data_IF_216490983382
#
_entry.id   IF_216490983382
#
_cell.length_a   1.000
_cell.length_b   1.000
_cell.length_c   1.000
_cell.angle_alpha   90.00
_cell.angle_beta   90.00
_cell.angle_gamma   90.00
#
_symmetry.space_group_name_H-M   'P 1'
#
loop_
_entity.id
_entity.type
_entity.pdbx_description
1 polymer ?
#
# COMPACT_ATOMS: atom_id res chain seq x y z
N UNK A 1 6.42 0.43 7.72
CA UNK A 1 7.76 1.53 7.82
C UNK A 1 8.16 1.41 9.16
N UNK A 2 9.15 0.48 9.01
CA UNK A 2 9.90 0.32 11.16
C UNK A 2 11.30 1.67 11.18
N UNK A 3 11.69 2.24 10.08
CA UNK A 3 12.57 2.86 10.30
C UNK A 3 12.42 4.50 9.62
N UNK A 4 11.05 4.88 10.08
CA UNK A 4 10.67 5.98 9.20
C UNK A 4 11.70 7.42 9.84
N UNK A 5 12.86 7.76 8.91
CA UNK A 5 13.21 9.21 9.00
C UNK A 5 12.77 10.46 8.82
N UNK A 6 12.43 11.65 9.57
CA UNK A 6 11.98 12.63 9.41
C UNK A 6 12.01 13.44 8.02
N UNK A 7 12.68 13.78 7.65
CA UNK A 7 12.69 14.27 6.49
C UNK A 7 11.71 13.58 5.53
N UNK A 8 11.35 14.54 4.59
CA UNK A 8 10.10 14.14 4.03
C UNK A 8 10.32 14.92 2.53
N UNK A 9 9.99 14.97 1.37
CA UNK A 9 10.16 15.99 0.57
C UNK A 9 8.81 16.36 0.28
N UNK A 10 8.02 17.23 -0.56
CA UNK A 10 6.80 17.54 -1.55
C UNK A 10 7.06 16.89 -2.69
N UNK A 11 5.63 16.37 -3.16
CA UNK A 11 5.92 15.88 -4.56
C UNK A 11 7.03 16.73 -5.72
N UNK A 12 6.49 17.98 -5.33
CA UNK A 12 7.44 18.71 -6.66
C UNK A 12 9.29 19.06 -6.09
N UNK A 13 9.38 19.06 -5.08
CA UNK A 13 10.55 19.00 -4.26
C UNK A 13 11.24 16.91 -4.47
N UNK A 14 10.89 16.09 -4.43
CA UNK A 14 10.95 15.01 -4.87
C UNK A 14 11.33 14.81 -6.53
N UNK A 15 10.55 15.52 -7.23
CA UNK A 15 10.66 15.72 -8.85
C UNK A 15 11.90 16.21 -8.86
N UNK A 16 12.77 17.21 -8.29
CA UNK A 16 13.88 17.98 -8.58
C UNK A 16 14.98 17.04 -7.84
N UNK A 17 15.10 16.56 -6.77
CA UNK A 17 15.57 15.70 -6.14
C UNK A 17 16.45 14.21 -6.99
N UNK A 18 15.57 13.93 -7.27
CA UNK A 18 15.10 12.50 -8.72
C UNK A 18 15.30 12.48 -9.94
N UNK A 19 15.37 14.29 -10.07
CA UNK A 19 15.22 14.35 -11.69
C UNK A 19 14.15 13.67 -12.66
N UNK A 20 13.06 13.30 -12.15
CA UNK A 20 11.73 12.71 -12.45
C UNK A 20 10.85 13.65 -13.20
N UNK A 21 10.33 13.37 -14.30
CA UNK A 21 8.98 14.14 -14.24
C UNK A 21 7.73 13.52 -13.53
N UNK A 22 6.84 14.61 -13.54
CA UNK A 22 5.72 14.12 -13.08
C UNK A 22 5.23 12.91 -12.98
N UNK A 23 5.10 12.09 -14.30
CA UNK A 23 4.77 11.18 -14.85
C UNK A 23 5.22 9.81 -14.16
N UNK A 24 6.77 10.18 -14.25
CA UNK A 24 7.20 9.09 -13.87
C UNK A 24 7.49 8.82 -12.45
N UNK A 25 7.60 9.97 -11.56
CA UNK A 25 7.42 9.67 -10.45
C UNK A 25 6.72 9.33 -9.92
N UNK A 26 5.21 9.48 -10.52
CA UNK A 26 3.71 8.67 -10.44
C UNK A 26 3.71 7.27 -10.55
N UNK A 27 4.21 7.17 -11.72
CA UNK A 27 4.97 6.11 -12.22
C UNK A 27 5.59 4.47 -10.88
N UNK A 28 6.10 5.73 -10.30
CA UNK A 28 7.42 4.55 -9.80
C UNK A 28 6.52 4.43 -8.48
N UNK A 29 5.96 5.46 -7.69
CA UNK A 29 4.37 5.17 -6.54
C UNK A 29 3.55 4.21 -6.92
N UNK A 30 2.98 4.24 -8.26
CA UNK A 30 1.71 3.72 -8.69
C UNK A 30 2.30 1.98 -8.45
N UNK A 31 3.83 1.78 -9.27
CA UNK A 31 4.12 0.46 -9.30
C UNK A 31 4.84 0.12 -8.20
N UNK A 32 4.72 0.92 -6.87
CA UNK A 32 5.27 0.55 -5.17
C UNK A 32 6.53 0.34 -5.04
N UNK A 33 7.57 1.21 -5.92
CA UNK A 33 8.74 1.15 -5.86
C UNK A 33 8.72 2.20 -4.81
N UNK A 34 8.30 3.25 -4.64
CA UNK A 34 7.88 4.07 -3.80
C UNK A 34 6.82 4.49 -3.20
N UNK A 35 6.93 4.45 -1.48
CA UNK A 35 6.15 4.32 -0.90
C UNK A 35 5.95 5.56 -0.08
N UNK A 36 4.74 6.19 -0.96
CA UNK A 36 4.35 8.13 -0.13
C UNK A 36 3.58 7.50 1.01
N UNK A 37 3.83 8.87 1.98
CA UNK A 37 3.28 9.18 2.78
C UNK A 37 2.67 10.25 3.20
N UNK A 38 1.56 10.67 4.14
CA UNK A 38 0.82 11.93 3.94
C UNK A 38 1.32 12.73 5.02
N UNK A 39 1.03 14.25 5.02
CA UNK A 39 1.07 15.47 5.73
C UNK A 39 0.13 15.70 6.13
N UNK A 40 -0.26 15.46 7.93
CA UNK A 40 -1.75 16.07 8.31
C UNK A 40 -1.07 17.20 9.03
N UNK A 41 -1.75 18.35 8.86
CA UNK A 41 -2.37 19.52 9.66
C UNK A 41 -2.37 18.85 11.18
N UNK A 42 -2.22 19.63 12.26
CA UNK A 42 -3.08 19.27 13.59
C UNK A 42 -4.26 18.82 13.70
N UNK A 43 -4.52 18.15 13.59
CA UNK A 43 -6.25 17.32 14.44
C UNK A 43 -6.02 16.32 14.90
N UNK A 44 -7.53 15.81 15.61
CA UNK A 44 -7.23 14.67 16.74
C UNK A 44 -7.66 13.66 15.79
N UNK A 45 -7.16 12.89 16.40
CA UNK A 45 -7.08 11.14 16.17
C UNK A 45 -7.59 10.30 17.14
N UNK A 46 -8.41 9.53 16.61
CA UNK A 46 -8.42 7.67 17.26
C UNK A 46 -7.57 6.97 16.90
N UNK A 47 -7.16 6.54 18.19
CA UNK A 47 -6.30 5.05 18.04
C UNK A 47 -6.97 3.86 18.28
N UNK A 48 -6.54 2.93 17.55
CA UNK A 48 -7.17 1.58 17.79
C UNK A 48 -6.37 0.34 17.14
N UNK A 49 -6.71 -0.39 17.66
CA UNK A 49 -6.07 -2.21 17.15
C UNK A 49 -7.56 -2.33 16.40
N UNK A 50 -7.33 -2.91 15.16
CA UNK A 50 -8.05 -3.45 14.38
C UNK A 50 -8.37 -5.16 14.43
N UNK A 51 -9.08 -5.96 14.38
CA UNK A 51 -9.93 -7.58 15.02
C UNK A 51 -9.76 -8.01 13.31
N UNK A 52 -9.51 -9.29 13.34
CA UNK A 52 -9.95 -10.20 12.13
C UNK A 52 -11.40 -10.11 12.15
N UNK A 53 -12.17 -9.57 12.77
CA UNK A 53 -13.85 -9.56 12.33
C UNK A 53 -13.73 -8.34 11.51
N UNK A 54 -12.94 -7.49 11.09
CA UNK A 54 -13.44 -6.11 11.06
C UNK A 54 -13.08 -4.98 11.96
N UNK A 55 -13.47 -5.87 13.04
CA UNK A 55 -13.99 -4.43 14.77
C UNK A 55 -12.54 -3.82 14.94
N UNK A 56 -13.05 -2.88 15.44
CA UNK A 56 -12.14 -2.10 16.30
C UNK A 56 -12.17 -1.79 17.72
N UNK A 57 -10.82 -2.13 18.24
CA UNK A 57 -10.95 -1.51 19.75
C UNK A 57 -10.18 -0.41 20.08
N UNK A 58 -11.01 0.90 20.39
CA UNK A 58 -10.42 1.79 20.93
C UNK A 58 -9.98 2.22 21.74
N UNK A 59 -8.37 2.56 22.09
CA UNK A 59 -7.24 2.44 23.20
C UNK A 59 -7.15 4.29 23.65
N UNK A 60 -6.92 5.27 22.60
CA UNK A 60 -7.13 6.61 23.08
C UNK A 60 -7.04 7.49 21.73
N UNK A 61 -7.29 8.73 22.78
CA UNK A 61 -6.97 9.90 21.58
C UNK A 61 -5.86 11.07 21.54
N UNK A 62 -5.64 11.57 20.62
CA UNK A 62 -4.49 11.97 20.50
C UNK A 62 -4.96 13.59 19.80
N UNK A 63 -4.09 14.43 19.63
CA UNK A 63 -3.60 15.85 18.37
C UNK A 63 -2.39 15.40 18.09
N UNK A 64 -2.78 14.80 16.66
CA UNK A 64 -1.17 15.16 15.77
C UNK A 64 -0.98 15.67 14.36
N UNK A 65 0.07 15.59 14.70
CA UNK A 65 0.40 16.68 13.31
C UNK A 65 1.79 16.08 13.15
N UNK A 66 2.03 15.47 12.07
CA UNK A 66 3.01 15.42 11.08
C UNK A 66 2.86 14.07 9.95
N UNK A 67 3.56 12.85 9.92
CA UNK A 67 3.23 12.27 8.83
C UNK A 67 2.86 10.59 9.13
N UNK A 68 2.09 10.01 8.13
CA UNK A 68 1.05 9.09 8.46
C UNK A 68 0.66 8.52 6.95
N UNK A 69 0.71 7.04 6.94
CA UNK A 69 0.90 6.04 6.34
C UNK A 69 -0.57 6.07 5.85
N UNK A 70 -1.29 5.87 4.60
CA UNK A 70 -2.79 5.42 4.18
C UNK A 70 -2.78 4.50 3.17
N UNK A 71 -4.35 4.20 2.90
CA UNK A 71 -4.05 2.74 1.76
C UNK A 71 -3.88 3.41 0.91
N UNK A 72 -3.47 2.56 -0.35
CA UNK A 72 -3.03 3.15 -1.85
C UNK A 72 -3.73 3.41 -2.63
N UNK A 73 -5.63 3.23 -2.13
CA UNK A 73 -6.35 3.58 -2.97
C UNK A 73 -6.55 5.38 -2.39
N UNK A 74 -6.26 5.64 -1.38
CA UNK A 74 -6.21 7.15 -1.14
C UNK A 74 -5.14 7.76 -1.71
N UNK A 75 -3.99 7.07 -1.19
CA UNK A 75 -2.80 7.83 -2.35
C UNK A 75 -2.94 8.00 -4.10
N UNK A 76 -3.46 7.05 -4.74
CA UNK A 76 -3.75 7.30 -5.90
C UNK A 76 -4.95 7.84 -6.64
N UNK A 77 -5.82 8.33 -5.82
CA UNK A 77 -7.30 9.19 -5.67
C UNK A 77 -5.97 10.70 -5.43
N UNK A 78 -5.06 11.03 -4.79
CA UNK A 78 -4.28 12.11 -4.46
C UNK A 78 -3.75 12.36 -5.82
N UNK A 79 -2.78 11.24 -6.27
CA UNK A 79 -1.68 11.48 -7.57
C UNK A 79 -3.05 11.92 -8.59
N UNK A 80 -3.97 11.72 -8.80
CA UNK A 80 -5.29 11.81 -9.65
C UNK A 80 -5.49 13.55 -9.77
N UNK A 81 -5.46 13.88 -8.69
CA UNK A 81 -4.99 15.23 -8.10
C UNK A 81 -7.06 15.65 -7.33
N UNK A 82 -7.23 14.34 -6.92
CA UNK A 82 -8.80 14.27 -6.34
C UNK A 82 -8.01 14.75 -5.05
N UNK A 83 -9.37 14.98 -3.80
CA UNK A 83 -9.03 14.95 -2.29
C UNK A 83 -9.41 13.86 -2.00
N UNK A 84 -9.34 13.37 -1.19
CA UNK A 84 -9.71 11.86 -0.45
C UNK A 84 -9.99 12.03 0.68
N UNK A 85 -10.75 10.68 1.18
CA UNK A 85 -11.09 10.35 2.66
C UNK A 85 -10.62 9.45 3.20
N UNK A 86 -10.01 9.61 4.55
CA UNK A 86 -9.76 8.44 5.41
C UNK A 86 -10.63 7.40 6.37
N UNK A 87 -11.68 8.14 6.09
CA UNK A 87 -12.97 7.97 6.96
C UNK A 87 -13.08 6.63 6.75
N UNK A 88 -12.96 5.50 5.43
CA UNK A 88 -13.33 3.98 5.03
C UNK A 88 -12.07 3.59 5.05
N UNK A 89 -10.52 3.97 5.98
CA UNK A 89 -9.68 3.44 5.92
C UNK A 89 -8.94 3.81 7.48
N UNK A 90 -7.48 3.32 7.34
CA UNK A 90 -7.00 3.59 8.63
C UNK A 90 -5.38 3.55 7.97
N UNK A 91 -4.61 4.23 8.80
CA UNK A 91 -3.03 4.64 8.52
C UNK A 91 -2.29 4.47 10.39
N UNK A 92 -1.05 4.70 9.71
CA UNK A 92 0.02 4.21 10.80
C UNK A 92 0.53 5.97 11.01
N UNK A 93 0.53 6.42 12.37
CA UNK A 93 1.29 7.56 12.70
C UNK A 93 2.99 6.98 12.86
N UNK A 94 3.54 7.83 11.82
CA UNK A 94 5.14 7.88 11.98
C UNK A 94 6.03 7.92 12.83
N UNK A 95 5.49 9.79 13.33
CA UNK A 95 5.97 10.56 14.12
C UNK A 95 5.52 10.89 15.21
N UNK A 96 6.38 10.06 16.43
CA UNK A 96 6.25 10.23 17.70
C UNK A 96 6.29 11.31 18.34
N UNK A 97 6.67 12.60 17.92
CA UNK A 97 7.22 14.29 18.22
C UNK A 97 6.03 14.76 17.78
N UNK A 98 5.21 14.58 16.62
CA UNK A 98 4.20 14.94 16.52
C UNK A 98 2.66 14.90 17.38
N UNK A 99 2.97 13.97 18.32
CA UNK A 99 1.90 13.37 19.36
C UNK A 99 1.79 14.37 20.48
N UNK A 100 0.59 15.31 20.41
CA UNK A 100 0.14 15.87 21.78
C UNK A 100 -1.31 15.71 22.11
N UNK A 101 -1.64 15.87 23.65
CA UNK A 101 -2.94 15.97 24.21
C UNK A 101 -3.54 14.41 24.35
N UNK A 102 -2.52 13.31 24.59
CA UNK A 102 -2.91 12.25 24.89
C UNK A 102 -4.39 12.27 25.48
N UNK A 103 -5.06 11.54 24.94
CA UNK A 103 -6.29 10.79 26.49
C UNK A 103 -6.80 9.74 26.44
N UNK A 104 -6.74 8.76 27.27
CA UNK A 104 -7.21 7.18 27.01
C UNK A 104 -8.65 7.02 27.64
N UNK A 105 -8.83 8.52 27.97
CA UNK A 105 -10.74 8.02 28.08
C UNK A 105 -11.18 8.02 27.12
N UNK A 106 -12.78 7.63 27.35
CA UNK A 106 -13.71 7.33 26.04
C UNK A 106 -14.36 8.80 25.54
N UNK A 107 -14.25 8.94 24.01
CA UNK A 107 -14.04 10.39 23.68
C UNK A 107 -16.02 10.53 23.37
N UNK A 108 -16.46 9.53 23.04
CA UNK A 108 -17.85 9.94 22.82
C UNK A 108 -18.81 10.05 24.12
N UNK A 109 -20.11 9.91 23.37
CA UNK A 109 -21.72 10.15 24.21
C UNK A 109 -22.11 8.87 24.20
N UNK A 110 -22.37 8.23 23.15
CA UNK A 110 -22.73 6.71 22.92
C UNK A 110 -21.97 5.92 23.65
N UNK A 111 -21.87 4.57 24.36
CA UNK A 111 -21.27 3.74 24.81
C UNK A 111 -21.02 2.96 23.53
N UNK A 112 -20.25 1.93 23.99
CA UNK A 112 -19.50 0.73 22.81
C UNK A 112 -20.82 -0.20 22.87
N UNK A 113 -21.02 -0.82 21.86
CA UNK A 113 -20.24 -0.83 21.17
C UNK A 113 -21.32 0.23 19.95
N UNK A 114 -20.53 0.47 19.48
CA UNK A 114 -21.23 2.26 18.02
C UNK A 114 -20.01 1.58 16.77
N UNK A 115 -20.74 1.47 15.81
CA UNK A 115 -20.44 1.38 14.30
C UNK A 115 -18.78 0.69 13.93
N UNK A 116 -17.89 0.76 13.67
CA UNK A 116 -17.12 -0.35 13.79
C UNK A 116 -16.00 0.16 14.82
N UNK A 117 -16.29 0.17 16.30
CA UNK A 117 -16.06 0.92 17.17
C UNK A 117 -16.03 -0.33 18.39
N UNK A 118 -16.12 -1.56 18.55
CA UNK A 118 -17.07 -2.36 19.40
C UNK A 118 -16.50 -2.27 20.74
N UNK A 119 -15.31 -1.96 21.16
CA UNK A 119 -14.79 -2.05 22.81
C UNK A 119 -13.84 -0.73 22.95
N UNK A 120 -13.92 -0.39 23.95
CA UNK A 120 -12.70 0.61 24.28
C UNK A 120 -11.48 -0.01 25.86
N UNK A 121 -10.39 0.26 25.43
CA UNK A 121 -9.24 -0.31 25.88
C UNK A 121 -8.74 0.95 26.71
N UNK A 122 -9.01 1.71 27.68
CA UNK A 122 -7.72 2.66 27.74
C UNK A 122 -6.22 2.25 27.39
N UNK A 123 -5.48 2.68 27.03
CA UNK A 123 -4.02 2.58 26.72
C UNK A 123 -3.58 3.89 27.29
N UNK A 124 -2.12 3.85 28.29
CA UNK A 124 -1.32 4.93 28.59
C UNK A 124 -0.23 4.85 27.12
N UNK A 125 0.23 6.01 27.94
CA UNK A 125 0.70 6.67 26.13
C UNK A 125 2.38 5.86 25.66
N UNK A 126 2.54 4.99 26.85
CA UNK A 126 3.87 4.03 26.54
C UNK A 126 3.96 2.53 26.66
N UNK A 127 3.01 2.35 26.58
CA UNK A 127 2.59 0.67 26.61
C UNK A 127 2.77 0.36 25.47
N UNK A 128 2.61 0.84 24.29
CA UNK A 128 1.84 0.12 23.05
C UNK A 128 3.50 1.08 22.31
N UNK A 129 3.47 0.66 21.00
CA UNK A 129 5.07 1.49 20.29
C UNK A 129 4.23 1.97 19.38
N UNK A 130 3.99 3.31 18.73
CA UNK A 130 3.06 4.16 18.23
C UNK A 130 3.25 3.45 16.48
N UNK A 131 3.93 2.99 16.45
CA UNK A 131 3.73 1.66 14.76
C UNK A 131 3.40 0.93 14.88
N UNK A 132 2.64 -0.10 16.00
CA UNK A 132 1.91 -1.09 16.33
C UNK A 132 0.69 -0.28 16.16
N UNK A 133 0.17 0.73 16.17
CA UNK A 133 -1.06 1.13 16.31
C UNK A 133 -1.51 1.77 15.00
N UNK A 134 -3.04 1.47 14.72
CA UNK A 134 -3.69 2.22 13.82
C UNK A 134 -4.40 3.26 14.23
N UNK A 135 -4.19 4.15 13.63
CA UNK A 135 -4.78 5.70 13.28
C UNK A 135 -5.66 5.97 12.83
N UNK A 136 -6.88 6.99 12.93
CA UNK A 136 -8.12 7.69 12.29
C UNK A 136 -8.66 8.82 12.22
N UNK A 137 -8.57 10.12 11.93
CA UNK A 137 -9.37 11.21 12.51
C UNK A 137 -10.23 11.01 13.04
N UNK A 138 -10.00 11.71 14.20
CA UNK A 138 -10.80 11.41 15.41
C UNK A 138 -12.94 11.06 14.45
N UNK A 139 -13.65 10.44 14.46
CA UNK A 139 -15.08 10.75 13.84
C UNK A 139 -16.12 11.54 14.88
N UNK A 140 -16.98 12.26 14.44
CA UNK A 140 -18.04 13.08 14.66
C UNK A 140 -19.03 12.31 15.36
N UNK A 141 -19.58 12.65 16.20
CA UNK A 141 -21.33 12.03 16.92
C UNK A 141 -21.99 12.73 15.69
N UNK A 142 -23.20 12.62 14.79
CA UNK A 142 -24.10 12.78 14.55
C UNK A 142 -25.56 12.36 14.70
N UNK A 143 -26.32 13.39 14.69
CA UNK A 143 -27.80 12.48 14.91
C UNK A 143 -28.46 12.42 13.80
N UNK A 144 -28.88 11.16 13.04
CA UNK A 144 -28.96 10.90 11.45
C UNK A 144 -30.71 11.66 11.11
N UNK A 145 -30.34 11.64 9.92
CA UNK A 145 -31.42 12.84 9.32
C UNK A 145 -32.94 12.03 9.79
N UNK A 146 -33.42 10.80 9.79
CA UNK A 146 -34.33 9.96 10.05
C UNK A 146 -34.95 10.23 11.43
N UNK A 147 -33.83 10.03 12.00
CA UNK A 147 -34.08 10.19 13.54
C UNK A 147 -34.55 12.08 14.14
N UNK A 148 -33.86 12.83 13.33
CA UNK A 148 -34.37 13.85 13.61
C UNK A 148 -36.21 14.16 13.02
N UNK A 149 -36.02 13.56 12.23
CA UNK A 149 -37.68 13.71 11.23
C UNK A 149 -38.44 13.08 11.88
N UNK A 150 -37.89 11.91 12.58
CA UNK A 150 -38.90 10.99 13.25
C UNK A 150 -39.32 12.10 14.63
N UNK A 151 -38.26 12.16 15.11
CA UNK A 151 -38.39 13.54 16.21
C UNK A 151 -39.31 14.74 16.25
N UNK A 152 -39.47 15.72 15.25
CA UNK A 152 -40.27 16.53 14.62
C UNK A 152 -41.37 15.71 14.53
N UNK A 153 -42.09 14.90 13.92
CA UNK A 153 -42.91 13.91 13.48
C UNK A 153 -43.75 13.82 15.20
N UNK A 154 -43.02 13.71 16.17
CA UNK A 154 -43.24 12.95 17.09
C UNK A 154 -43.83 13.79 17.97
N UNK A 155 -43.02 14.93 17.57
CA UNK A 155 -43.78 16.28 18.18
C UNK A 155 -44.93 17.35 18.02
N UNK A 156 -45.44 16.91 16.69
CA UNK A 156 -46.11 17.13 15.84
C UNK A 156 -47.08 16.73 16.04
N UNK A 157 -47.23 15.17 16.79
CA UNK A 157 -48.00 14.19 17.09
C UNK A 157 -48.90 14.67 18.26
N UNK A 158 -47.71 14.95 19.05
CA UNK A 158 -48.20 15.19 20.24
C UNK A 158 -48.73 16.55 20.82
N UNK A 159 -48.69 17.26 19.43
CA UNK A 159 -49.38 18.73 19.38
C UNK A 159 -50.85 18.67 18.76
N UNK A 160 -50.72 17.93 18.08
CA UNK A 160 -52.02 18.35 17.25
C UNK A 160 -52.90 17.19 17.33
N UNK A 161 -52.79 15.70 18.27
CA UNK A 161 -54.17 15.07 18.25
C UNK A 161 -53.91 13.74 19.87
N UNK A 162 -55.21 13.54 19.83
CA UNK A 162 -55.21 12.85 21.20
C UNK A 162 -55.04 11.44 21.36
N UNK A 163 -54.15 10.52 22.61
CA UNK A 163 -53.65 9.63 22.66
C UNK A 163 -53.61 8.38 21.47
N UNK A 164 -54.97 7.76 21.45
CA UNK A 164 -54.79 6.98 20.52
C UNK A 164 -54.44 6.98 18.86
N UNK A 165 -54.60 8.55 18.34
CA UNK A 165 -53.70 8.04 16.49
C UNK A 165 -52.78 8.61 16.73
N UNK A 166 -51.90 9.27 17.95
CA UNK A 166 -50.80 9.25 18.27
C UNK A 166 -49.62 7.91 18.44
N UNK A 167 -50.48 7.08 18.86
CA UNK A 167 -49.58 5.87 19.43
C UNK A 167 -49.64 4.58 18.26
N UNK A 168 -50.81 4.92 17.48
CA UNK A 168 -50.56 4.17 16.64
C UNK A 168 -49.27 4.49 15.15
N UNK A 169 -49.41 5.97 15.38
CA UNK A 169 -48.34 6.46 14.07
C UNK A 169 -46.90 6.04 14.76
N UNK A 170 -46.48 6.35 15.90
CA UNK A 170 -45.34 6.47 16.77
C UNK A 170 -44.80 4.41 17.05
N UNK A 171 -46.19 3.88 16.76
CA UNK A 171 -45.37 2.38 16.82
C UNK A 171 -45.17 2.27 15.19
N UNK A 172 -45.48 2.67 14.10
CA UNK A 172 -45.28 2.76 12.85
C UNK A 172 -43.51 2.93 12.70
N UNK A 173 -43.41 4.09 13.31
CA UNK A 173 -41.75 5.01 12.89
C UNK A 173 -40.84 3.79 13.48
N UNK A 174 -39.58 3.91 12.87
CA UNK A 174 -38.49 3.28 13.41
C UNK A 174 -38.11 3.06 14.26
N UNK A 175 -37.38 2.50 15.19
CA UNK A 175 -37.02 2.43 15.85
C UNK A 175 -35.50 3.57 15.92
N UNK A 176 -35.12 4.13 17.10
CA UNK A 176 -34.14 5.78 17.23
C UNK A 176 -32.89 4.99 16.77
N UNK A 177 -31.82 5.10 15.97
CA UNK A 177 -31.04 4.77 15.88
C UNK A 177 -30.07 5.43 16.87
N UNK A 178 -30.66 6.58 17.60
CA UNK A 178 -29.18 7.49 18.52
C UNK A 178 -28.26 8.00 17.48
N UNK A 179 -27.33 8.86 17.84
CA UNK A 179 -25.79 9.12 17.47
C UNK A 179 -25.02 7.99 17.14
N UNK A 180 -24.86 8.45 15.97
CA UNK A 180 -23.80 7.78 14.51
C UNK A 180 -22.52 8.31 14.88
N UNK A 181 -21.97 7.43 14.65
CA UNK A 181 -19.58 7.85 14.16
C UNK A 181 -20.20 8.33 12.66
N UNK A 182 -19.58 9.31 12.69
CA UNK A 182 -19.26 10.23 10.65
C UNK A 182 -17.99 10.21 10.92
N UNK A 183 -17.13 9.23 10.39
CA UNK A 183 -15.58 9.00 9.99
C UNK A 183 -15.68 9.94 8.63
N UNK A 184 -16.55 10.73 8.13
CA UNK A 184 -15.71 11.47 7.14
C UNK A 184 -15.65 12.72 6.93
N UNK A 185 -16.31 13.58 8.12
CA UNK A 185 -16.19 15.08 8.41
C UNK A 185 -14.80 15.52 8.38
N UNK A 186 -14.23 14.56 9.56
CA UNK A 186 -12.81 14.65 9.87
C UNK A 186 -11.35 14.46 8.99
N UNK A 187 -11.88 13.92 8.35
CA UNK A 187 -10.92 12.65 7.06
C UNK A 187 -10.75 13.25 6.09
N UNK A 188 -10.90 14.34 5.83
CA UNK A 188 -10.17 15.00 4.19
C UNK A 188 -8.93 15.18 4.20
N UNK A 189 -8.22 15.21 2.89
CA UNK A 189 -7.17 15.23 2.43
C UNK A 189 -6.87 15.06 1.21
N UNK A 190 -5.66 16.07 1.13
CA UNK A 190 -5.40 17.10 0.16
C UNK A 190 -4.04 16.62 -1.00
N UNK A 191 -3.98 16.67 -2.24
CA UNK A 191 -3.36 16.32 -3.18
C UNK A 191 -1.70 17.31 -2.56
N UNK A 192 -1.46 18.18 -1.83
CA UNK A 192 -0.81 18.89 -1.53
C UNK A 192 -0.28 18.13 0.02
N UNK A 193 -0.93 17.60 0.78
CA UNK A 193 -0.27 16.69 1.74
C UNK A 193 0.27 15.46 0.94
N UNK A 194 0.69 15.07 0.54
CA UNK A 194 1.57 13.73 -0.01
C UNK A 194 2.89 14.14 0.06
N UNK A 195 3.50 13.49 0.51
CA UNK A 195 5.20 13.59 0.63
C UNK A 195 5.90 12.01 0.35
N UNK A 196 7.27 12.39 0.27
CA UNK A 196 7.92 11.36 -0.56
C UNK A 196 9.33 10.96 0.62
N UNK A 197 9.44 9.94 1.59
CA UNK A 197 10.39 10.39 2.59
C UNK A 197 11.97 10.01 1.84
N UNK A 198 12.64 10.73 2.35
CA UNK A 198 14.00 10.50 2.08
C UNK A 198 14.56 9.46 1.92
N UNK A 199 14.38 8.28 2.80
CA UNK A 199 14.48 7.66 2.93
C UNK A 199 14.39 6.57 1.55
N UNK A 200 12.79 6.34 0.90
CA UNK A 200 12.54 5.80 -0.26
C UNK A 200 13.08 6.85 -1.17
N UNK A 201 13.50 7.75 -1.53
CA UNK A 201 14.36 8.48 -2.46
C UNK A 201 15.59 7.93 -2.24
N UNK A 202 16.61 7.81 -1.32
CA UNK A 202 17.77 6.92 -1.35
C UNK A 202 17.85 5.61 -1.71
N UNK A 203 16.75 4.78 -0.98
CA UNK A 203 16.47 3.65 -1.22
C UNK A 203 16.21 3.40 -3.33
N UNK A 204 15.74 4.18 -3.44
CA UNK A 204 15.04 3.97 -5.52
C UNK A 204 16.65 4.66 -6.26
N UNK A 205 17.35 6.11 -5.28
CA UNK A 205 19.21 5.74 -5.96
C UNK A 205 19.18 4.65 -5.57
N UNK A 206 19.53 4.07 -4.58
CA UNK A 206 20.60 3.34 -4.43
C UNK A 206 20.13 1.66 -5.61
N UNK A 207 18.65 1.53 -5.72
CA UNK A 207 18.73 0.29 -6.52
C UNK A 207 19.04 0.65 -7.96
N UNK A 208 18.71 2.27 -8.34
CA UNK A 208 19.38 2.67 -9.68
C UNK A 208 20.86 2.65 -9.49
N UNK A 209 21.32 2.40 -8.74
CA UNK A 209 23.09 2.43 -8.44
C UNK A 209 23.56 0.94 -9.02
N UNK A 210 23.09 0.10 -8.12
CA UNK A 210 22.89 -1.20 -7.99
C UNK A 210 22.68 -1.50 -9.35
N UNK A 211 21.40 -0.91 -10.46
CA UNK A 211 21.70 -2.05 -11.38
C UNK A 211 22.34 -1.29 -12.37
N UNK A 212 23.21 -0.36 -12.17
CA UNK A 212 24.48 0.40 -12.73
C UNK A 212 25.72 -0.03 -11.82
N UNK A 213 26.08 -0.77 -11.02
CA UNK A 213 27.39 -1.36 -10.16
C UNK A 213 27.45 -2.30 -10.58
N UNK A 214 26.64 -3.68 -10.89
CA UNK A 214 26.82 -5.00 -11.90
C UNK A 214 27.39 -4.76 -13.08
N UNK A 215 28.02 -3.55 -13.26
CA UNK A 215 28.29 -3.01 -14.36
C UNK A 215 29.99 -2.43 -14.35
N UNK A 216 30.20 -2.20 -12.77
CA UNK A 216 31.54 -1.70 -12.61
C UNK A 216 32.46 -1.90 -11.28
N UNK A 217 32.53 -3.76 -10.89
CA UNK A 217 33.80 -3.61 -10.60
C UNK A 217 34.58 -4.20 -11.92
N UNK A 218 35.40 -3.53 -12.26
CA UNK A 218 36.69 -4.33 -12.70
C UNK A 218 37.09 -5.49 -12.26
N UNK A 219 36.93 -6.53 -12.82
CA UNK A 219 37.57 -7.91 -12.81
C UNK A 219 37.30 -7.93 -14.70
N UNK A 220 38.75 -7.62 -15.27
CA UNK A 220 38.47 -8.36 -16.85
C UNK A 220 38.08 -10.14 -17.07
N UNK A 221 36.79 -10.45 -17.38
CA UNK A 221 36.55 -11.20 -18.29
C UNK A 221 35.21 -11.36 -18.45
N UNK A 222 34.80 -11.29 -20.01
CA UNK A 222 33.46 -11.87 -20.30
C UNK A 222 32.55 -11.05 -19.92
N UNK A 223 31.73 -10.37 -21.07
CA UNK A 223 30.14 -9.89 -21.27
C UNK A 223 29.43 -11.07 -21.36
N UNK A 224 28.41 -11.10 -19.48
CA UNK A 224 27.69 -12.10 -19.18
C UNK A 224 26.35 -11.72 -20.02
N UNK A 225 26.06 -13.13 -21.16
CA UNK A 225 24.81 -13.42 -21.53
C UNK A 225 23.74 -13.31 -20.83
N UNK A 226 23.00 -12.19 -21.23
CA UNK A 226 21.73 -12.17 -20.08
C UNK A 226 20.91 -13.35 -20.01
N UNK A 227 20.27 -14.00 -21.33
CA UNK A 227 19.93 -15.18 -21.71
C UNK A 227 19.91 -16.18 -20.98
N UNK A 228 22.10 -16.46 -20.96
CA UNK A 228 22.22 -17.32 -20.13
C UNK A 228 22.16 -17.32 -19.07
N UNK A 229 22.45 -16.16 -18.39
CA UNK A 229 21.72 -15.88 -16.76
C UNK A 229 20.45 -16.02 -16.56
N UNK A 230 19.47 -15.97 -17.39
CA UNK A 230 18.22 -16.69 -17.31
C UNK A 230 17.91 -17.95 -17.13
N UNK A 231 18.42 -18.38 -17.96
CA UNK A 231 18.68 -19.95 -18.04
C UNK A 231 19.23 -20.67 -16.80
N UNK A 232 20.33 -20.20 -16.50
CA UNK A 232 20.99 -20.35 -14.73
C UNK A 232 20.06 -20.19 -13.87
N UNK A 233 18.78 -19.35 -13.91
CA UNK A 233 18.04 -19.95 -12.98
C UNK A 233 16.97 -21.01 -12.58
N UNK A 234 16.63 -20.67 -14.21
CA UNK A 234 15.89 -22.07 -14.51
C UNK A 234 16.60 -23.55 -13.83
N UNK A 235 17.93 -23.59 -14.32
CA UNK A 235 19.14 -24.57 -13.64
C UNK A 235 18.91 -24.43 -13.04
N UNK A 236 18.77 -23.58 -11.94
CA UNK A 236 19.23 -23.74 -10.36
C UNK A 236 17.97 -24.01 -9.50
N UNK A 237 16.59 -23.63 -10.21
CA UNK A 237 15.67 -24.18 -9.77
C UNK A 237 15.25 -25.70 -9.93
N UNK A 238 15.76 -25.84 -10.94
CA UNK A 238 15.61 -27.23 -11.20
C UNK A 238 16.83 -28.28 -12.59
N UNK A 239 18.07 -28.73 -11.48
CA UNK A 239 19.05 -28.94 -12.21
C UNK A 239 19.05 -29.92 -13.35
N UNK A 240 18.05 -30.94 -12.84
CA UNK A 240 18.21 -32.23 -14.44
C UNK A 240 16.87 -32.00 -15.58
N UNK A 241 16.63 -30.22 -15.18
CA UNK A 241 15.51 -30.12 -15.87
C UNK A 241 15.95 -30.57 -17.99
N UNK A 242 14.44 -31.15 -18.29
CA UNK A 242 14.88 -31.60 -19.89
C UNK A 242 14.80 -29.85 -20.65
N UNK A 243 15.08 -29.72 -21.48
CA UNK A 243 15.12 -29.06 -22.80
C UNK A 243 13.42 -28.17 -22.90
N UNK A 244 12.60 -29.38 -23.75
CA UNK A 244 11.13 -29.28 -23.27
C UNK A 244 10.63 -28.62 -22.11
N UNK A 245 10.68 -29.20 -20.83
CA UNK A 245 10.29 -28.48 -19.49
C UNK A 245 11.14 -27.57 -19.60
N UNK A 246 11.90 -27.10 -19.53
CA UNK A 246 12.74 -25.67 -19.18
C UNK A 246 12.16 -24.58 -20.93
N UNK A 247 11.42 -25.14 -21.55
CA UNK A 247 10.86 -24.38 -22.78
C UNK A 247 9.84 -24.12 -22.10
N UNK A 248 8.89 -24.88 -21.95
CA UNK A 248 7.41 -24.99 -21.54
C UNK A 248 7.20 -23.92 -20.07
N UNK A 249 8.40 -23.91 -19.45
CA UNK A 249 8.37 -23.36 -18.33
C UNK A 249 8.67 -22.04 -18.55
N UNK A 250 9.39 -21.41 -19.46
CA UNK A 250 9.26 -20.12 -19.86
C UNK A 250 8.39 -19.60 -20.19
N UNK A 251 7.85 -20.54 -21.21
CA UNK A 251 6.28 -19.73 -21.82
C UNK A 251 5.31 -19.63 -21.06
N UNK A 252 4.76 -20.08 -20.10
CA UNK A 252 4.37 -19.95 -18.82
C UNK A 252 4.57 -18.87 -17.75
N UNK A 253 6.18 -19.13 -18.07
CA UNK A 253 6.56 -17.49 -17.04
C UNK A 253 6.40 -16.50 -17.84
N UNK A 254 6.47 -16.52 -19.03
CA UNK A 254 6.27 -15.25 -19.84
C UNK A 254 4.74 -14.75 -19.73
N UNK A 255 3.63 -15.62 -19.74
CA UNK A 255 2.33 -15.48 -19.57
C UNK A 255 1.84 -15.22 -18.76
N UNK A 256 2.66 -15.16 -17.24
CA UNK A 256 2.14 -15.40 -16.12
C UNK A 256 2.26 -13.50 -15.70
N UNK A 257 1.55 -12.94 -14.89
CA UNK A 257 1.52 -11.75 -14.41
C UNK A 257 2.51 -11.58 -13.06
N UNK A 258 3.00 -12.91 -12.54
CA UNK A 258 4.39 -12.85 -11.70
C UNK A 258 5.10 -13.60 -12.40
N UNK A 259 6.27 -12.97 -13.12
CA UNK A 259 7.57 -13.82 -13.56
C UNK A 259 8.58 -14.35 -12.11
N UNK A 260 8.54 -15.40 -12.74
CA UNK A 260 9.72 -16.56 -11.40
C UNK A 260 10.98 -16.49 -11.99
N UNK A 261 10.99 -16.34 -13.33
CA UNK A 261 12.29 -16.47 -14.02
C UNK A 261 13.24 -15.43 -14.97
N UNK A 262 11.70 -14.80 -15.22
CA UNK A 262 12.43 -13.66 -16.42
C UNK A 262 12.64 -12.36 -15.53
N UNK A 263 13.11 -12.14 -14.20
CA UNK A 263 12.79 -10.64 -13.40
C UNK A 263 13.26 -9.76 -13.98
N UNK A 264 13.62 -9.84 -15.31
CA UNK A 264 14.72 -9.05 -16.07
C UNK A 264 13.32 -8.14 -17.26
N UNK A 265 12.42 -8.69 -17.25
CA UNK A 265 11.45 -8.71 -18.84
C UNK A 265 12.11 -8.87 -19.97
N UNK A 266 13.38 -9.86 -20.43
CA UNK A 266 13.52 -9.95 -21.40
C UNK A 266 13.24 -10.58 -22.24
N UNK A 267 12.54 -11.30 -21.99
CA UNK A 267 11.51 -12.42 -23.08
C UNK A 267 10.44 -11.32 -23.98
N UNK A 268 10.69 -11.31 -25.12
CA UNK A 268 10.10 -9.97 -25.72
C UNK A 268 8.69 -10.96 -26.55
N UNK A 269 8.85 -12.46 -27.19
CA UNK A 269 8.00 -13.55 -27.53
C UNK A 269 8.66 -14.56 -27.02
N UNK A 270 8.18 -15.60 -27.01
CA UNK A 270 7.79 -17.04 -26.93
C UNK A 270 6.61 -17.40 -27.64
N UNK A 271 7.56 -18.93 -28.44
CA UNK A 271 5.94 -19.53 -29.34
C UNK A 271 6.71 -21.38 -29.24
N UNK A 272 5.67 -22.08 -29.50
CA UNK A 272 6.63 -23.52 -29.89
C UNK A 272 7.56 -23.85 -30.46
N UNK A 273 8.17 -22.42 -31.52
CA UNK A 273 9.29 -22.69 -32.05
C UNK A 273 10.59 -21.98 -32.01
N UNK A 274 10.15 -20.75 -31.43
CA UNK A 274 11.28 -19.72 -31.59
C UNK A 274 10.93 -19.02 -30.16
N UNK A 275 11.88 -18.11 -29.35
CA UNK A 275 11.93 -17.21 -28.26
C UNK A 275 13.17 -16.16 -28.82
N UNK A 276 12.45 -15.19 -28.86
CA UNK A 276 12.87 -13.78 -28.91
C UNK A 276 12.88 -13.01 -27.33
N UNK A 277 14.57 -12.51 -27.08
CA UNK A 277 14.79 -11.51 -26.37
C UNK A 277 15.35 -10.27 -26.23
N UNK A 278 15.03 -9.36 -25.84
CA UNK A 278 16.06 -7.93 -26.39
C UNK A 278 16.88 -7.79 -24.58
N UNK A 279 18.47 -7.69 -24.79
CA UNK A 279 19.01 -7.36 -23.95
C UNK A 279 18.60 -5.89 -23.22
N UNK A 280 19.20 -5.55 -22.01
CA UNK A 280 19.26 -4.46 -21.36
C UNK A 280 19.90 -3.33 -22.39
N UNK A 281 20.81 -3.69 -23.54
CA UNK A 281 21.34 -3.13 -24.56
C UNK A 281 20.79 -2.60 -25.41
N UNK A 282 19.65 -2.92 -25.73
CA UNK A 282 18.51 -2.57 -26.38
C UNK A 282 18.63 -3.89 -28.14
N UNK A 283 20.11 -4.69 -27.52
CA UNK A 283 20.05 -5.75 -28.71
C UNK A 283 19.14 -6.99 -28.82
N UNK A 284 18.07 -6.77 -30.09
CA UNK A 284 17.21 -8.27 -29.97
C UNK A 284 18.19 -9.47 -30.28
N UNK A 285 17.62 -10.46 -30.06
CA UNK A 285 18.17 -12.02 -29.90
C UNK A 285 17.10 -13.19 -30.51
N UNK A 286 17.20 -14.02 -31.03
CA UNK A 286 16.11 -15.24 -31.35
C UNK A 286 17.00 -16.29 -31.50
N UNK A 287 16.32 -17.10 -30.55
CA UNK A 287 17.12 -18.79 -30.88
C UNK A 287 15.34 -19.38 -31.10
N UNK A 288 15.88 -20.40 -32.17
CA UNK A 288 14.72 -21.69 -32.64
C UNK A 288 14.70 -22.91 -31.18
N UNK A 289 13.49 -23.78 -30.97
CA UNK A 289 13.75 -24.63 -29.95
C UNK A 289 15.07 -25.85 -30.21
N UNK A 290 15.32 -26.33 -31.56
CA UNK A 290 16.35 -27.06 -31.85
C UNK A 290 17.67 -26.71 -31.54
N UNK A 291 17.50 -25.36 -31.17
CA UNK A 291 19.25 -24.87 -30.83
C UNK A 291 19.28 -24.63 -29.31
N UNK A 292 18.07 -24.62 -28.55
CA UNK A 292 17.73 -24.37 -27.30
C UNK A 292 18.33 -25.33 -26.23
N UNK A 293 18.05 -26.72 -26.57
CA UNK A 293 18.66 -27.83 -26.13
C UNK A 293 20.46 -27.59 -25.78
N UNK A 294 21.22 -27.25 -26.87
CA UNK A 294 22.31 -27.08 -27.08
C UNK A 294 22.91 -26.04 -25.56
N UNK A 295 21.79 -25.37 -25.75
CA UNK A 295 22.57 -23.57 -25.24
C UNK A 295 22.15 -24.12 -23.68
N UNK A 296 20.75 -25.18 -23.47
CA UNK A 296 20.76 -25.14 -22.17
C UNK A 296 22.03 -25.97 -21.18
N UNK A 297 22.28 -26.79 -22.18
CA UNK A 297 23.04 -28.10 -21.81
C UNK A 297 24.31 -27.27 -21.88
N UNK A 298 25.25 -26.70 -22.77
CA UNK A 298 25.98 -25.44 -22.28
C UNK A 298 26.29 -24.75 -20.96
N UNK A 299 25.15 -24.10 -20.85
CA UNK A 299 24.99 -23.41 -19.08
C UNK A 299 25.27 -23.76 -18.40
N UNK A 300 23.78 -25.58 -18.35
CA UNK A 300 24.48 -26.51 -17.23
C UNK A 300 25.97 -26.85 -17.33
N UNK A 301 26.96 -26.93 -18.03
CA UNK A 301 28.43 -26.99 -18.08
C UNK A 301 28.98 -26.29 -17.21
N UNK A 302 28.88 -24.86 -17.55
CA UNK A 302 29.73 -23.99 -16.98
C UNK A 302 29.01 -23.81 -15.59
N UNK A 303 27.66 -24.00 -15.14
CA UNK A 303 27.49 -23.93 -14.11
C UNK A 303 28.22 -25.05 -13.22
N UNK A 304 28.25 -26.21 -13.56
CA UNK A 304 29.45 -27.19 -12.62
C UNK A 304 30.78 -27.08 -12.95
N UNK A 305 31.25 -26.55 -13.89
CA UNK A 305 32.87 -25.78 -13.57
C UNK A 305 32.65 -24.79 -12.51
N UNK A 306 31.89 -23.77 -12.67
CA UNK A 306 32.03 -23.30 -11.66
C UNK A 306 31.92 -23.06 -10.44
N UNK A 307 31.23 -24.49 -9.65
CA UNK A 307 30.93 -25.23 -8.02
C UNK A 307 31.72 -25.44 -7.68
N UNK A 308 32.58 -26.14 -8.96
CA UNK A 308 34.08 -27.16 -8.62
C UNK A 308 35.29 -26.15 -8.16
N UNK A 309 35.29 -25.02 -8.52
CA UNK A 309 36.47 -24.10 -8.75
C UNK A 309 36.48 -23.13 -7.19
N UNK A 310 35.07 -22.79 -6.43
CA UNK A 310 34.70 -22.57 -5.62
C UNK A 310 35.16 -23.06 -3.79
#
# INVERSE_FOLDING_TARGET
MKDYTGLCYTFAEAQDIMSLRPSELQHEIRTKKLKPVIYTEPRQILLFLPRESGEWVGLATCTYRGHMTVAFSTVANLLDGSSSNVGNGWGRLLDESGISHWNSAYPFQRPVPHGHLKEWRPLARDEIPLHRLCATPLPKEFTPLHDTVNDFIRQIATVYKGEEATDKALKELPEKNGLMLDFKTNSEIHPNSLRIPASEIDQYQQSLKEDKVVVSTTTNGKKENQFHTLLTRVIKHSPEIKAKHAWTLLEKDFESDEAAFDLDGIIQAISPTELEWKSRHGNTSYLKFNSFAPTLSKVRGKLKEDEKNN
#
